data_IF_268304878947
#
_entry.id   IF_268304878947
#
_cell.length_a   1.000
_cell.length_b   1.000
_cell.length_c   1.000
_cell.angle_alpha   90.00
_cell.angle_beta   90.00
_cell.angle_gamma   90.00
#
_symmetry.space_group_name_H-M   'P 1'
#
loop_
_entity.id
_entity.type
_entity.pdbx_description
1 polymer ?
#
# COMPACT_ATOMS: atom_id res chain seq x y z
N UNK A 1 3.82 13.14 10.41
CA UNK A 1 3.92 11.46 10.17
C UNK A 1 3.71 10.07 10.89
N UNK A 2 3.07 9.37 10.48
CA UNK A 2 2.20 7.84 10.94
C UNK A 2 3.36 7.22 11.42
N UNK A 3 2.72 6.34 12.79
CA UNK A 3 3.68 5.71 12.81
C UNK A 3 2.92 3.94 12.66
N UNK A 4 4.25 3.34 12.63
CA UNK A 4 4.25 2.01 12.39
C UNK A 4 3.42 0.82 13.08
N UNK A 5 2.76 -0.10 12.92
CA UNK A 5 1.94 -0.80 13.44
C UNK A 5 0.90 -0.29 13.72
N UNK A 6 0.15 1.04 13.43
CA UNK A 6 -0.85 1.60 14.26
C UNK A 6 -1.47 1.71 12.52
N UNK A 7 -3.23 2.11 13.05
CA UNK A 7 -4.40 1.54 11.89
C UNK A 7 -4.95 3.09 11.71
N UNK A 8 -4.66 3.14 10.32
CA UNK A 8 -4.70 4.95 9.98
C UNK A 8 -5.89 4.84 9.22
N UNK A 9 -6.91 5.68 8.97
CA UNK A 9 -8.12 5.73 8.03
C UNK A 9 -7.77 6.13 6.19
N UNK A 10 -8.23 5.72 5.45
CA UNK A 10 -8.39 5.95 4.20
C UNK A 10 -9.25 6.08 3.37
N UNK A 11 -9.37 6.84 2.57
CA UNK A 11 -10.48 6.74 1.78
C UNK A 11 -10.25 5.80 0.17
N UNK A 12 -10.61 5.11 -0.24
CA UNK A 12 -10.18 4.50 -1.28
C UNK A 12 -11.29 4.67 -2.27
N UNK A 13 -10.42 4.97 -3.02
CA UNK A 13 -11.19 5.51 -4.82
C UNK A 13 -10.50 4.87 -5.66
N UNK A 14 -11.47 4.61 -6.95
CA UNK A 14 -11.41 3.81 -8.13
C UNK A 14 -11.01 2.69 -8.01
N UNK A 15 -10.63 1.55 -6.37
CA UNK A 15 -10.10 0.68 -6.44
C UNK A 15 -8.58 0.53 -6.23
N UNK A 16 -8.14 1.49 -6.00
CA UNK A 16 -6.38 1.38 -5.86
C UNK A 16 -6.17 1.96 -4.57
N UNK A 17 -4.87 1.76 -3.77
CA UNK A 17 -3.90 2.10 -3.24
C UNK A 17 -2.35 2.05 -3.89
N UNK A 18 -1.67 3.41 -3.84
CA UNK A 18 -0.79 3.50 -4.56
C UNK A 18 0.10 3.71 -2.83
N UNK A 19 1.19 3.29 -2.87
CA UNK A 19 2.55 3.03 -2.29
C UNK A 19 3.71 3.58 -2.95
N UNK A 20 4.22 4.80 -2.55
CA UNK A 20 5.50 5.99 -3.50
C UNK A 20 6.34 6.08 -2.92
N UNK A 21 7.82 6.24 -3.18
CA UNK A 21 8.28 7.06 -2.71
C UNK A 21 8.92 8.78 -3.46
N UNK A 22 10.13 9.15 -3.10
CA UNK A 22 10.93 10.29 -3.78
C UNK A 22 10.21 11.65 -3.58
N UNK A 23 8.61 11.75 -3.66
CA UNK A 23 7.96 12.91 -3.68
C UNK A 23 6.80 12.64 -2.87
N UNK A 24 6.15 13.87 -2.28
CA UNK A 24 4.71 13.45 -1.71
C UNK A 24 3.92 13.40 -2.63
N UNK A 25 4.30 14.34 -3.59
CA UNK A 25 3.38 13.77 -4.83
C UNK A 25 3.37 12.53 -5.32
N UNK A 26 1.93 12.02 -5.71
CA UNK A 26 1.30 10.79 -6.02
C UNK A 26 2.05 10.58 -7.45
N UNK A 27 2.57 9.73 -8.02
CA UNK A 27 3.07 9.45 -9.35
C UNK A 27 1.42 8.76 -9.74
N UNK A 28 1.70 9.18 -11.42
CA UNK A 28 0.10 8.90 -11.88
C UNK A 28 1.12 7.50 -12.32
N UNK A 29 -0.04 6.20 -12.82
CA UNK A 29 0.31 4.67 -12.55
C UNK A 29 -0.58 4.37 -13.75
N UNK A 30 -0.42 4.10 -15.31
CA UNK A 30 -1.39 3.29 -15.81
C UNK A 30 -1.52 1.62 -15.86
N UNK A 31 -3.02 0.87 -15.65
CA UNK A 31 -3.09 0.18 -15.69
C UNK A 31 -3.26 -0.42 -17.00
N UNK A 32 -2.48 -1.33 -17.45
CA UNK A 32 -2.66 -2.56 -18.69
C UNK A 32 -3.79 -3.17 -18.19
N UNK A 33 -4.56 -4.13 -19.07
CA UNK A 33 -5.41 -5.35 -18.82
C UNK A 33 -4.72 -6.44 -18.36
N UNK A 34 -3.33 -6.25 -18.17
CA UNK A 34 -2.72 -7.45 -17.34
C UNK A 34 -2.04 -7.15 -16.07
N UNK A 35 -2.10 -5.88 -15.59
CA UNK A 35 -2.00 -5.48 -14.61
C UNK A 35 -3.59 -5.69 -13.56
N UNK A 36 -4.54 -5.46 -14.11
CA UNK A 36 -5.60 -5.82 -13.35
C UNK A 36 -5.98 -6.92 -13.44
N UNK A 37 -5.78 -7.87 -14.39
CA UNK A 37 -5.29 -8.93 -14.14
C UNK A 37 -4.82 -9.52 -12.66
N UNK A 38 -3.41 -8.92 -12.49
CA UNK A 38 -2.78 -9.56 -11.75
C UNK A 38 -2.83 -8.88 -10.19
N UNK A 39 -3.61 -7.31 -10.07
CA UNK A 39 -3.95 -6.96 -9.39
C UNK A 39 -3.28 -5.73 -8.80
N UNK A 40 -2.16 -5.38 -9.45
CA UNK A 40 -1.16 -4.34 -8.71
C UNK A 40 -0.74 -4.15 -10.54
N UNK A 41 -0.03 -2.53 -10.41
CA UNK A 41 0.84 -2.10 -11.82
C UNK A 41 1.68 -1.01 -10.84
N UNK A 42 3.46 -1.22 -11.61
CA UNK A 42 4.25 -0.63 -11.21
C UNK A 42 4.39 0.60 -12.10
N UNK A 43 4.79 1.85 -10.92
CA UNK A 43 5.47 3.11 -11.86
C UNK A 43 7.03 3.15 -11.51
N UNK A 44 7.59 4.36 -11.59
CA UNK A 44 8.91 4.43 -11.37
C UNK A 44 9.52 4.45 -10.16
N UNK A 45 8.32 5.32 -9.16
CA UNK A 45 8.83 5.70 -7.88
C UNK A 45 7.49 4.49 -6.96
N UNK A 46 6.60 4.11 -7.81
CA UNK A 46 5.69 3.35 -6.62
C UNK A 46 5.02 2.34 -7.19
N UNK A 47 4.31 1.77 -6.72
CA UNK A 47 3.15 0.98 -6.74
C UNK A 47 1.83 0.60 -6.41
N UNK A 48 0.63 0.62 -7.35
CA UNK A 48 -0.74 0.92 -7.02
C UNK A 48 -1.12 -0.88 -6.65
N UNK A 49 -1.83 -0.96 -6.03
CA UNK A 49 -2.31 -2.05 -5.20
C UNK A 49 -4.16 -2.17 -5.77
N UNK A 50 -4.58 -2.91 -6.08
CA UNK A 50 -6.08 -3.16 -6.40
C UNK A 50 -6.73 -3.34 -5.35
N UNK A 51 -7.48 -2.04 -4.71
CA UNK A 51 -8.33 -2.01 -3.42
C UNK A 51 -9.83 -3.12 -3.88
N UNK A 52 -10.10 -3.72 -2.63
CA UNK A 52 -11.28 -4.52 -3.08
C UNK A 52 -12.80 -4.00 -3.17
N UNK A 53 -12.71 -2.67 -1.89
CA UNK A 53 -13.63 -2.03 -2.11
C UNK A 53 -13.59 -0.55 -2.06
N UNK A 54 -14.39 0.50 -2.95
CA UNK A 54 -14.26 1.63 -2.57
C UNK A 54 -14.63 2.09 -1.23
N UNK A 55 -14.28 3.44 -0.47
CA UNK A 55 -14.90 3.64 0.46
C UNK A 55 -13.61 3.66 1.44
N UNK A 56 -14.10 3.83 3.30
CA UNK A 56 -13.25 3.80 3.82
C UNK A 56 -12.80 2.76 4.07
N UNK A 57 -11.67 2.62 4.13
CA UNK A 57 -10.54 1.76 4.86
C UNK A 57 -9.37 1.58 6.12
N UNK A 58 -9.39 0.82 6.92
CA UNK A 58 -8.25 1.05 7.46
C UNK A 58 -6.51 0.73 6.94
N UNK A 59 -5.36 1.10 7.30
CA UNK A 59 -4.31 1.09 6.31
C UNK A 59 -3.15 0.94 7.45
N UNK A 60 -2.32 -0.33 7.69
CA UNK A 60 -1.63 -0.73 8.42
C UNK A 60 -0.01 -1.05 7.97
N UNK A 61 1.10 0.20 8.15
CA UNK A 61 1.75 -0.21 7.69
C UNK A 61 2.83 -1.30 8.73
N UNK A 62 3.63 -1.96 8.33
CA UNK A 62 4.71 -2.87 9.19
C UNK A 62 5.91 -3.06 8.49
N UNK A 63 6.93 -3.45 8.93
CA UNK A 63 8.22 -3.33 8.74
C UNK A 63 9.15 -4.46 9.14
N UNK A 64 9.39 -5.46 8.49
CA UNK A 64 9.85 -7.06 8.28
C UNK A 64 8.86 -7.72 9.56
N UNK A 65 7.52 -8.03 9.29
CA UNK A 65 6.78 -8.58 10.42
C UNK A 65 6.06 -9.85 9.96
N UNK A 66 5.35 -10.86 10.49
CA UNK A 66 5.15 -11.83 9.99
C UNK A 66 3.59 -11.55 9.31
N UNK A 67 3.32 -12.51 8.77
CA UNK A 67 1.89 -12.32 8.18
C UNK A 67 0.54 -11.82 9.34
N UNK A 68 0.16 -11.18 9.10
CA UNK A 68 -1.02 -11.01 10.09
C UNK A 68 -1.86 -11.65 10.88
N UNK A 69 -2.03 -11.61 11.77
CA UNK A 69 -2.86 -12.64 12.62
C UNK A 69 -4.08 -12.91 12.36
N UNK A 70 -5.28 -11.99 11.60
CA UNK A 70 -6.62 -11.97 11.18
C UNK A 70 -6.46 -12.90 10.11
N UNK A 71 -7.62 -13.40 9.07
CA UNK A 71 -8.01 -13.49 8.13
C UNK A 71 -7.63 -13.24 6.94
N UNK A 72 -7.13 -13.41 6.09
CA UNK A 72 -6.40 -12.71 5.07
C UNK A 72 -7.20 -12.99 3.60
N UNK A 73 -8.13 -12.50 2.88
CA UNK A 73 -8.72 -12.65 2.03
C UNK A 73 -7.61 -12.54 0.85
N UNK A 74 -6.70 -11.60 0.15
CA UNK A 74 -6.06 -11.34 -0.79
C UNK A 74 -4.56 -11.08 0.03
N UNK A 75 -3.10 -11.48 -0.98
CA UNK A 75 -1.82 -11.21 -0.64
C UNK A 75 -1.25 -10.91 -2.15
N UNK A 76 -0.41 -10.00 -2.10
CA UNK A 76 -0.26 -9.47 -3.16
C UNK A 76 1.18 -9.00 -2.71
N UNK A 77 2.82 -9.62 -3.35
CA UNK A 77 3.64 -8.68 -3.03
C UNK A 77 4.45 -8.57 -4.26
N UNK A 78 5.22 -7.24 -4.41
CA UNK A 78 5.53 -6.72 -5.06
C UNK A 78 7.13 -5.98 -5.18
N UNK A 79 8.04 -6.17 -5.66
CA UNK A 79 9.66 -5.57 -5.17
C UNK A 79 8.98 -4.01 -5.42
N UNK A 80 9.94 -3.41 -3.94
CA UNK A 80 10.41 -1.93 -4.37
C UNK A 80 11.39 -1.48 -3.89
N UNK A 81 12.16 -0.31 -4.45
CA UNK A 81 13.11 0.06 -4.09
C UNK A 81 12.82 1.36 -3.40
N UNK A 82 13.27 2.18 -2.59
CA UNK A 82 13.19 3.20 -1.30
C UNK A 82 13.97 3.84 -1.66
N UNK A 83 13.87 5.02 -2.46
CA UNK A 83 14.94 5.74 -2.30
C UNK A 83 15.23 6.97 -1.61
N UNK A 84 14.05 7.76 -0.40
CA UNK A 84 13.84 8.59 0.19
C UNK A 84 14.19 8.25 1.88
N UNK A 85 13.60 8.92 2.76
CA UNK A 85 13.24 9.03 4.12
C UNK A 85 11.86 8.32 4.42
N UNK A 86 11.24 8.67 3.61
CA UNK A 86 9.41 8.65 3.87
C UNK A 86 9.33 7.85 2.87
N UNK A 87 8.28 6.80 3.09
CA UNK A 87 7.09 6.26 2.22
C UNK A 87 5.83 6.96 2.29
N UNK A 88 5.32 7.22 0.99
CA UNK A 88 3.87 7.98 0.94
C UNK A 88 2.69 6.63 0.20
N UNK A 89 1.11 6.88 1.46
CA UNK A 89 0.35 5.61 0.73
C UNK A 89 -0.80 7.00 0.71
N UNK A 90 -1.22 6.40 -0.17
CA UNK A 90 -2.49 7.15 -0.87
C UNK A 90 -3.80 6.41 -1.66
N UNK A 91 -4.87 6.86 -1.86
CA UNK A 91 -5.63 6.59 -2.91
C UNK A 91 -6.06 8.02 -3.83
N UNK A 92 -6.75 7.32 -4.74
CA UNK A 92 -6.89 8.30 -5.67
C UNK A 92 -7.77 9.85 -4.71
N UNK A 93 -7.40 10.91 -4.86
CA UNK A 93 -8.12 12.04 -4.25
C UNK A 93 -8.41 12.20 -2.97
N UNK A 94 -8.03 11.22 -2.61
CA UNK A 94 -7.49 11.30 -1.06
C UNK A 94 -6.33 11.67 -0.22
N UNK A 95 -6.46 11.99 0.91
CA UNK A 95 -5.31 12.57 1.74
C UNK A 95 -3.93 11.72 1.76
N UNK A 96 -2.71 11.66 2.03
CA UNK A 96 -1.78 11.61 1.88
C UNK A 96 -1.26 10.85 3.37
N UNK A 97 -0.88 9.93 3.94
CA UNK A 97 -0.08 8.83 4.35
C UNK A 97 0.95 8.70 4.24
N UNK A 98 1.81 9.31 5.38
CA UNK A 98 3.41 9.12 5.19
C UNK A 98 3.94 8.37 6.69
N UNK A 99 5.25 7.45 6.07
CA UNK A 99 5.67 6.38 7.22
C UNK A 99 7.20 6.59 6.58
N UNK A 100 8.18 6.84 7.90
CA UNK A 100 9.64 6.50 7.96
C UNK A 100 9.92 5.27 8.11
N UNK A 101 10.67 5.20 7.06
CA UNK A 101 11.08 3.34 6.37
C UNK A 101 12.34 3.90 6.15
N UNK A 102 13.41 3.12 6.43
CA UNK A 102 15.04 3.51 6.32
C UNK A 102 14.70 2.58 4.81
N UNK A 103 15.88 3.51 3.68
CA UNK A 103 16.50 3.45 2.10
C UNK A 103 16.55 2.16 2.15
N UNK A 104 16.35 1.52 0.77
CA UNK A 104 16.43 -0.05 0.28
C UNK A 104 15.99 -0.53 0.04
N UNK A 105 16.20 -1.68 -0.71
CA UNK A 105 15.39 -2.95 -1.50
C UNK A 105 14.87 -3.54 -0.79
N UNK A 106 13.14 -3.64 -0.70
CA UNK A 106 12.19 -4.17 -0.22
C UNK A 106 11.62 -5.17 -1.07
N UNK A 107 10.63 -6.05 -0.98
CA UNK A 107 9.52 -6.47 -0.97
C UNK A 107 8.28 -6.42 0.08
N UNK A 108 6.93 -5.26 -1.00
CA UNK A 108 6.11 -5.16 -0.28
C UNK A 108 5.25 -5.71 -0.28
N UNK A 109 4.57 -6.66 0.77
CA UNK A 109 3.23 -7.28 0.22
C UNK A 109 1.84 -6.84 0.66
N UNK A 110 1.37 -5.93 0.35
CA UNK A 110 -0.26 -5.88 0.43
C UNK A 110 -1.97 -7.05 0.96
N UNK A 111 -1.44 -7.17 2.26
CA UNK A 111 -2.58 -8.21 2.74
C UNK A 111 -3.66 -7.43 2.75
N UNK A 112 -4.64 -7.97 2.30
CA UNK A 112 -6.47 -7.26 2.30
C UNK A 112 -7.33 -8.45 3.19
N UNK A 113 -7.82 -7.83 4.39
CA UNK A 113 -8.90 -8.14 5.02
C UNK A 113 -9.97 -7.75 5.17
N UNK A 114 -10.97 -8.26 4.57
CA UNK A 114 -12.46 -7.70 4.48
C UNK A 114 -13.22 -8.01 5.89
N UNK A 115 -13.22 -7.16 6.95
CA UNK A 115 -14.19 -7.32 7.84
C UNK A 115 -15.20 -6.32 7.92
N UNK A 116 -16.46 -6.41 9.02
CA UNK A 116 -17.96 -6.00 8.89
C UNK A 116 -17.54 -4.67 8.36
N UNK A 117 -17.54 -3.97 9.42
CA UNK A 117 -17.21 -2.55 9.14
C UNK A 117 -16.53 -1.39 7.57
N UNK A 118 -15.39 -2.30 7.21
CA UNK A 118 -14.66 -1.48 6.42
C UNK A 118 -13.69 -2.58 5.66
N UNK A 119 -12.71 -2.51 5.29
CA UNK A 119 -11.61 -3.23 5.01
C UNK A 119 -10.37 -2.80 5.53
N UNK A 120 -9.38 -3.95 5.64
CA UNK A 120 -8.21 -3.48 6.39
C UNK A 120 -7.02 -3.81 4.99
N UNK A 121 -6.26 -2.86 5.32
CA UNK A 121 -4.90 -3.07 4.45
C UNK A 121 -3.89 -3.14 5.05
N UNK A 122 -2.93 -4.53 5.66
CA UNK A 122 -1.40 -4.08 5.76
C UNK A 122 -0.75 -4.56 5.04
N UNK A 123 0.33 -3.47 5.01
CA UNK A 123 1.52 -2.92 3.87
C UNK A 123 2.67 -3.44 5.05
N UNK A 124 3.10 -4.79 4.17
CA UNK A 124 4.72 -4.75 5.00
C UNK A 124 5.85 -4.60 3.89
N UNK A 125 6.51 -4.10 4.46
CA UNK A 125 7.82 -3.87 4.10
C UNK A 125 8.90 -4.91 4.27
N UNK A 126 9.51 -5.69 3.69
CA UNK A 126 10.13 -6.86 3.92
C UNK A 126 11.60 -6.57 3.50
N UNK A 127 12.59 -6.32 4.34
CA UNK A 127 14.10 -6.08 3.43
C UNK A 127 14.31 -7.32 2.99
N UNK A 128 15.19 -6.92 1.63
CA UNK A 128 15.63 -8.10 0.88
C UNK A 128 16.94 -8.45 0.97
#
# INVERSE_FOLDING_TARGET
MNHLNQAYSLSISYHQITVYTGSETPPVIDWTDEDILQGYATGDQGVSFEGVNNGKASIIVTLNSDEPQVPVDRAITVPFTHTNDQVYITSVMAHVLSFSIPKGDYQITCYTSQQPDQDVYYVNFQTV
#
